data_IF_377139916850
#
_entry.id   IF_377139916850
#
_cell.length_a   1.000
_cell.length_b   1.000
_cell.length_c   1.000
_cell.angle_alpha   90.00
_cell.angle_beta   90.00
_cell.angle_gamma   90.00
#
_symmetry.space_group_name_H-M   'P 1'
#
loop_
_entity.id
_entity.type
_entity.pdbx_description
1 polymer ?
#
# COMPACT_ATOMS: atom_id res chain seq x y z
N UNK A 1 -49.83 39.41 -2.06
CA UNK A 1 -49.93 38.20 -1.40
C UNK A 1 -49.99 37.31 -2.49
N UNK A 2 -49.87 35.84 -2.26
CA UNK A 2 -50.21 35.46 -3.07
C UNK A 2 -51.82 34.49 -2.64
N UNK A 3 -52.03 34.45 -3.55
CA UNK A 3 -53.85 33.56 -3.55
C UNK A 3 -53.56 32.41 -3.21
N UNK A 4 -54.20 32.37 -1.74
CA UNK A 4 -54.56 30.81 -0.91
C UNK A 4 -54.61 30.05 -1.93
N UNK A 5 -56.31 30.04 -2.50
CA UNK A 5 -57.51 29.53 -3.27
C UNK A 5 -56.51 28.78 -4.54
N UNK A 6 -55.32 29.65 -4.90
CA UNK A 6 -54.35 28.93 -5.93
C UNK A 6 -53.55 27.81 -5.88
N UNK A 7 -53.46 27.60 -4.60
CA UNK A 7 -52.15 26.26 -4.18
C UNK A 7 -52.59 25.06 -4.09
N UNK A 8 -54.17 24.53 -4.06
CA UNK A 8 -54.21 23.81 -4.49
C UNK A 8 -54.51 22.95 -5.86
N UNK A 9 -54.75 23.75 -7.02
CA UNK A 9 -54.58 23.26 -7.90
C UNK A 9 -53.12 23.21 -8.68
N UNK A 10 -52.27 24.68 -7.92
CA UNK A 10 -50.82 24.34 -8.73
C UNK A 10 -50.11 22.91 -8.27
N UNK A 11 -49.92 22.39 -6.83
CA UNK A 11 -49.85 21.66 -6.27
C UNK A 11 -50.66 20.08 -7.07
N UNK A 12 -51.58 19.90 -7.56
CA UNK A 12 -51.87 19.09 -8.44
C UNK A 12 -51.25 19.20 -9.75
N UNK A 13 -51.13 19.95 -10.53
CA UNK A 13 -50.26 20.26 -11.55
C UNK A 13 -48.53 20.17 -11.11
N UNK A 14 -47.89 20.80 -10.26
CA UNK A 14 -46.76 20.71 -9.83
C UNK A 14 -46.05 18.96 -9.92
N UNK A 15 -46.37 18.62 -8.71
CA UNK A 15 -46.15 17.68 -8.21
C UNK A 15 -45.96 15.76 -9.05
N UNK A 16 -46.83 15.94 -10.30
CA UNK A 16 -46.42 15.24 -11.12
C UNK A 16 -45.77 15.41 -12.08
N UNK A 17 -45.57 16.52 -12.68
CA UNK A 17 -44.29 17.46 -13.16
C UNK A 17 -42.97 17.36 -12.96
N UNK A 18 -42.98 17.83 -11.48
CA UNK A 18 -41.71 17.10 -10.57
C UNK A 18 -41.50 16.01 -10.45
N UNK A 19 -42.36 14.93 -10.69
CA UNK A 19 -42.26 13.80 -10.05
C UNK A 19 -41.30 13.26 -11.56
N UNK A 20 -42.32 13.42 -12.95
CA UNK A 20 -41.68 13.53 -13.92
C UNK A 20 -40.64 13.52 -14.70
N UNK A 21 -40.21 14.91 -14.20
CA UNK A 21 -38.75 15.75 -14.00
C UNK A 21 -37.66 14.69 -13.32
N UNK A 22 -37.99 14.62 -12.02
CA UNK A 22 -36.86 14.17 -11.04
C UNK A 22 -37.11 12.52 -11.79
N UNK A 23 -37.86 11.67 -11.97
CA UNK A 23 -37.78 10.44 -12.73
C UNK A 23 -36.81 10.34 -14.04
N UNK A 24 -37.00 11.41 -14.85
CA UNK A 24 -36.02 11.90 -16.13
C UNK A 24 -34.82 12.14 -15.38
N UNK A 25 -34.63 12.73 -14.56
CA UNK A 25 -33.26 13.47 -14.14
C UNK A 25 -32.55 11.96 -14.03
N UNK A 26 -32.99 11.51 -12.62
CA UNK A 26 -32.47 10.31 -12.40
C UNK A 26 -32.11 8.86 -12.88
N UNK A 27 -32.85 8.46 -14.33
CA UNK A 27 -32.85 8.00 -15.47
C UNK A 27 -31.82 8.51 -16.03
N UNK A 28 -31.28 9.54 -16.56
CA UNK A 28 -30.33 10.31 -17.21
C UNK A 28 -28.70 10.03 -16.02
N UNK A 29 -29.02 10.06 -15.33
CA UNK A 29 -27.82 10.25 -13.85
C UNK A 29 -27.12 9.16 -13.67
N UNK A 30 -28.29 7.97 -13.64
CA UNK A 30 -28.11 6.67 -14.17
C UNK A 30 -27.50 6.25 -15.35
N UNK A 31 -27.51 6.87 -16.48
CA UNK A 31 -26.64 6.69 -17.59
C UNK A 31 -25.30 7.21 -17.98
N UNK A 32 -24.82 7.46 -16.64
CA UNK A 32 -23.45 8.05 -16.87
C UNK A 32 -22.58 7.03 -17.07
N UNK A 33 -21.78 6.39 -17.77
CA UNK A 33 -21.27 5.03 -18.75
C UNK A 33 -19.76 4.79 -17.51
N UNK A 34 -19.89 3.69 -17.08
CA UNK A 34 -18.76 3.21 -16.59
C UNK A 34 -17.49 4.13 -16.92
N UNK A 35 -17.08 3.92 -18.31
CA UNK A 35 -16.04 4.49 -18.92
C UNK A 35 -15.62 6.26 -18.49
N UNK A 36 -16.70 7.15 -18.17
CA UNK A 36 -16.69 8.06 -17.71
C UNK A 36 -16.11 8.21 -16.17
N UNK A 37 -16.01 7.40 -15.82
CA UNK A 37 -15.38 7.06 -14.15
C UNK A 37 -13.68 7.10 -14.45
N UNK A 38 -13.03 8.13 -13.57
CA UNK A 38 -11.23 7.90 -14.05
C UNK A 38 -11.06 6.31 -13.32
N UNK A 39 -10.37 6.07 -14.34
CA UNK A 39 -9.34 4.65 -14.02
C UNK A 39 -8.79 4.47 -12.68
N UNK A 40 -8.91 3.12 -12.18
CA UNK A 40 -8.25 2.95 -10.61
C UNK A 40 -7.11 1.71 -11.11
N UNK A 41 -5.64 2.49 -11.12
CA UNK A 41 -5.05 1.67 -11.10
C UNK A 41 -4.76 0.23 -10.58
N UNK A 42 -5.60 0.33 -9.19
CA UNK A 42 -5.19 -0.43 -7.98
C UNK A 42 -6.61 -1.40 -7.81
N UNK A 43 -7.60 -1.23 -8.73
CA UNK A 43 -9.09 -2.27 -8.91
C UNK A 43 -9.42 -2.56 -10.10
N UNK A 44 -8.39 -1.91 -10.92
CA UNK A 44 -8.68 -2.99 -12.51
C UNK A 44 -7.83 -4.01 -12.66
N UNK A 45 -8.73 -5.10 -13.04
CA UNK A 45 -8.01 -6.34 -12.99
C UNK A 45 -6.58 -6.28 -13.95
N UNK A 46 -5.52 -6.94 -12.69
CA UNK A 46 -4.22 -6.97 -12.76
C UNK A 46 -3.23 -6.74 -13.83
N UNK A 47 -3.66 -5.62 -15.10
CA UNK A 47 -3.40 -5.80 -16.28
C UNK A 47 -2.88 -4.03 -16.58
N UNK A 48 -2.62 -3.14 -15.97
CA UNK A 48 -2.33 -2.01 -16.31
C UNK A 48 -3.18 -0.94 -17.34
N UNK A 49 -2.89 0.26 -17.25
CA UNK A 49 -3.63 1.19 -18.18
C UNK A 49 -2.27 1.15 -19.61
N UNK A 50 -3.40 1.24 -20.43
CA UNK A 50 -2.56 1.41 -22.03
C UNK A 50 -1.18 1.73 -22.06
N UNK A 51 -0.04 1.02 -22.11
CA UNK A 51 1.04 1.73 -22.17
C UNK A 51 2.01 1.25 -21.07
N UNK A 52 1.49 0.44 -20.13
CA UNK A 52 2.03 0.05 -18.64
C UNK A 52 2.55 -1.52 -18.81
N UNK A 53 3.89 -2.32 -19.29
CA UNK A 53 3.79 -3.14 -18.84
C UNK A 53 3.37 -4.00 -17.39
N UNK A 54 2.80 -4.49 -17.18
CA UNK A 54 2.21 -5.67 -15.92
C UNK A 54 2.80 -6.76 -15.71
N UNK A 55 2.48 -6.89 -14.48
CA UNK A 55 3.14 -8.60 -14.00
C UNK A 55 4.35 -8.54 -14.13
N UNK A 56 5.18 -7.41 -14.11
CA UNK A 56 6.61 -7.12 -13.87
C UNK A 56 7.30 -7.37 -12.23
N UNK A 57 7.87 -8.21 -11.47
CA UNK A 57 8.63 -8.05 -10.18
C UNK A 57 9.24 -6.52 -9.73
N UNK A 58 8.81 -5.92 -9.63
CA UNK A 58 10.11 -4.51 -9.10
C UNK A 58 11.47 -5.37 -7.68
N UNK A 59 12.41 -5.13 -8.76
CA UNK A 59 13.60 -6.19 -7.67
C UNK A 59 14.61 -4.52 -7.63
N UNK A 60 15.18 -4.56 -6.64
CA UNK A 60 16.21 -3.99 -6.42
C UNK A 60 17.64 -4.35 -7.25
N UNK A 61 17.77 -3.24 -7.57
CA UNK A 61 19.25 -3.56 -8.82
C UNK A 61 20.39 -3.29 -8.02
N UNK A 62 21.62 -4.54 -8.11
CA UNK A 62 23.03 -4.01 -7.52
C UNK A 62 23.69 -2.64 -7.92
N UNK A 63 24.00 -2.12 -7.52
CA UNK A 63 24.84 -0.87 -7.79
C UNK A 63 25.51 -0.56 -8.95
N UNK A 64 26.81 -1.54 -8.77
CA UNK A 64 26.87 -1.55 -9.77
C UNK A 64 26.11 -1.53 -11.53
N UNK A 65 25.42 -2.57 -11.60
CA UNK A 65 24.59 -2.30 -12.95
C UNK A 65 23.43 -1.54 -12.76
N UNK A 66 23.34 -0.43 -11.95
CA UNK A 66 22.50 0.64 -12.03
C UNK A 66 23.34 1.94 -12.43
N UNK A 67 24.71 1.98 -12.53
CA UNK A 67 25.35 2.89 -13.26
C UNK A 67 25.70 2.44 -14.35
N UNK A 68 25.31 1.32 -14.94
CA UNK A 68 25.96 0.81 -16.34
C UNK A 68 24.62 0.96 -17.16
N UNK A 69 23.42 1.03 -16.72
CA UNK A 69 22.22 1.44 -17.22
C UNK A 69 21.72 2.85 -17.16
N UNK A 70 22.15 3.47 -16.02
CA UNK A 70 22.40 4.83 -16.19
C UNK A 70 23.15 5.27 -17.17
N UNK A 71 24.03 4.76 -17.64
CA UNK A 71 25.37 5.24 -18.61
C UNK A 71 24.85 5.20 -20.11
N UNK A 72 23.51 4.22 -19.84
CA UNK A 72 23.10 4.02 -21.46
C UNK A 72 23.05 2.56 -22.12
N UNK A 73 24.39 1.68 -21.79
CA UNK A 73 24.55 0.47 -21.98
C UNK A 73 23.34 -0.43 -22.01
N UNK A 74 23.20 -1.27 -22.50
CA UNK A 74 22.30 -2.53 -22.82
C UNK A 74 22.56 -3.64 -22.20
N UNK A 75 21.86 -3.66 -20.99
CA UNK A 75 22.02 -4.77 -20.08
C UNK A 75 21.31 -5.89 -20.34
N UNK A 76 21.76 -6.85 -20.51
CA UNK A 76 21.03 -8.08 -20.76
C UNK A 76 19.95 -8.57 -19.52
N UNK A 77 18.87 -9.17 -19.82
CA UNK A 77 18.26 -10.16 -18.45
C UNK A 77 18.80 -11.01 -17.81
N UNK A 78 19.60 -11.66 -18.10
CA UNK A 78 20.33 -12.84 -17.54
C UNK A 78 21.95 -11.89 -17.12
N UNK A 79 22.50 -10.87 -17.05
CA UNK A 79 23.29 -10.13 -16.42
C UNK A 79 22.95 -9.91 -15.18
N UNK A 80 21.44 -9.10 -15.32
CA UNK A 80 20.66 -8.56 -14.01
C UNK A 80 20.26 -9.85 -13.15
N UNK A 81 20.02 -11.19 -13.90
CA UNK A 81 20.03 -12.45 -12.90
C UNK A 81 21.16 -12.87 -11.71
N UNK A 82 22.30 -12.88 -12.73
CA UNK A 82 23.12 -13.49 -12.19
C UNK A 82 23.87 -12.13 -11.54
N UNK A 83 24.33 -10.97 -11.82
CA UNK A 83 24.49 -10.38 -10.73
C UNK A 83 23.45 -9.94 -9.16
N UNK A 84 22.16 -10.46 -9.58
CA UNK A 84 21.29 -10.82 -8.64
C UNK A 84 21.36 -11.60 -7.49
N UNK A 85 21.85 -12.67 -8.03
CA UNK A 85 22.24 -14.08 -7.48
C UNK A 85 23.76 -13.86 -6.66
N UNK A 86 24.26 -13.23 -7.45
CA UNK A 86 25.87 -12.76 -6.39
C UNK A 86 26.06 -11.72 -5.47
N UNK A 87 24.64 -10.82 -5.48
CA UNK A 87 24.63 -9.78 -4.70
C UNK A 87 24.02 -10.62 -3.02
N UNK A 88 23.25 -11.58 -3.79
CA UNK A 88 22.41 -12.01 -2.56
C UNK A 88 23.53 -13.07 -1.64
N UNK A 89 24.00 -14.04 -2.64
CA UNK A 89 24.88 -14.41 -1.62
C UNK A 89 25.82 -14.25 -1.40
N UNK A 90 26.45 -13.01 -0.90
CA UNK A 90 27.30 -12.36 -0.77
C UNK A 90 26.63 -11.31 0.58
N UNK A 91 25.62 -11.07 0.64
CA UNK A 91 24.67 -10.74 1.80
C UNK A 91 24.36 -11.33 2.68
N UNK A 92 24.23 -13.50 1.88
CA UNK A 92 23.74 -14.23 3.05
C UNK A 92 25.29 -14.76 3.58
N UNK A 93 26.29 -14.40 3.29
CA UNK A 93 27.27 -14.93 3.95
C UNK A 93 28.17 -13.81 4.92
N UNK A 94 27.72 -12.50 3.93
CA UNK A 94 27.67 -11.05 5.47
C UNK A 94 26.29 -11.40 6.40
N UNK A 95 25.52 -11.96 6.58
CA UNK A 95 24.35 -12.16 7.32
C UNK A 95 25.00 -13.58 8.25
N UNK A 96 25.10 -14.60 7.56
CA UNK A 96 25.90 -15.61 8.89
C UNK A 96 27.17 -14.88 9.05
N UNK A 97 28.18 -14.31 8.90
CA UNK A 97 29.00 -13.66 9.75
C UNK A 97 28.62 -13.12 10.68
N UNK A 98 27.64 -11.69 10.50
CA UNK A 98 27.59 -10.81 11.47
C UNK A 98 26.10 -11.74 12.65
N UNK A 99 25.32 -12.79 12.36
CA UNK A 99 25.07 -13.65 13.42
C UNK A 99 25.96 -14.59 14.22
N UNK A 100 27.06 -14.98 13.59
CA UNK A 100 28.14 -15.40 14.87
C UNK A 100 28.93 -14.25 15.45
N UNK A 101 28.92 -12.77 14.72
CA UNK A 101 29.69 -11.97 15.34
C UNK A 101 28.43 -11.16 16.59
N UNK A 102 27.05 -11.34 16.56
CA UNK A 102 26.42 -10.45 16.71
C UNK A 102 25.53 -11.26 18.24
N UNK A 103 25.93 -12.66 18.78
CA UNK A 103 26.21 -13.62 19.85
C UNK A 103 27.02 -12.70 20.61
N UNK A 104 27.86 -12.24 20.13
CA UNK A 104 29.07 -11.61 21.11
C UNK A 104 28.81 -10.77 21.72
N UNK A 105 28.54 -9.66 20.97
CA UNK A 105 28.82 -7.81 21.36
C UNK A 105 27.79 -7.18 22.02
N UNK A 106 27.34 -7.96 23.22
CA UNK A 106 26.97 -7.44 24.34
C UNK A 106 26.98 -6.37 25.04
N UNK A 107 26.63 -5.10 24.20
CA UNK A 107 26.83 -3.70 24.69
C UNK A 107 26.25 -3.73 25.84
N UNK A 108 27.10 -3.50 27.19
CA UNK A 108 26.60 -2.95 28.08
C UNK A 108 25.66 -1.69 28.19
N UNK A 109 23.99 -2.00 28.28
CA UNK A 109 23.56 -0.74 28.56
C UNK A 109 24.38 0.35 29.38
N UNK A 110 24.05 1.38 29.84
CA UNK A 110 24.63 2.27 30.61
C UNK A 110 23.43 2.27 32.05
N UNK A 111 23.74 2.50 33.34
CA UNK A 111 22.69 2.01 34.12
C UNK A 111 21.86 3.53 34.65
N UNK A 112 20.54 3.43 34.44
CA UNK A 112 19.54 5.00 33.72
C UNK A 112 19.39 5.19 32.51
N UNK A 113 19.00 3.87 32.10
CA UNK A 113 17.98 3.93 30.59
C UNK A 113 16.95 2.92 30.86
N UNK A 114 15.49 3.68 31.15
CA UNK A 114 14.42 3.36 30.96
C UNK A 114 14.53 1.80 30.08
N UNK A 115 14.04 0.37 30.52
CA UNK A 115 13.43 -0.54 29.43
C UNK A 115 12.67 -0.17 28.09
N UNK A 116 11.97 1.16 28.71
CA UNK A 116 10.76 0.81 27.81
C UNK A 116 11.29 2.07 26.80
N UNK A 117 12.20 2.26 26.77
CA UNK A 117 13.26 3.10 25.17
C UNK A 117 13.69 2.41 24.63
N UNK A 118 14.15 1.02 24.83
CA UNK A 118 14.90 0.07 24.56
C UNK A 118 13.48 -0.82 23.39
N UNK A 119 14.54 -1.39 21.93
CA UNK A 119 13.34 -2.04 21.03
C UNK A 119 13.19 -3.52 21.42
N UNK A 120 12.14 -4.17 21.80
CA UNK A 120 11.88 -5.26 22.20
C UNK A 120 13.10 -6.32 21.53
N UNK A 121 13.92 -6.95 22.42
CA UNK A 121 14.96 -7.69 22.42
C UNK A 121 16.42 -7.33 22.62
N UNK A 122 16.41 -5.81 23.05
CA UNK A 122 17.52 -5.42 22.89
C UNK A 122 18.64 -5.66 24.40
N UNK A 123 17.73 -6.25 25.33
CA UNK A 123 17.98 -7.16 26.34
C UNK A 123 18.11 -8.85 26.40
N UNK A 124 19.26 -9.05 25.85
CA UNK A 124 19.01 -10.75 25.81
C UNK A 124 18.99 -11.36 26.54
N UNK A 125 17.90 -11.87 27.28
CA UNK A 125 18.04 -12.67 28.48
C UNK A 125 16.48 -13.04 29.35
N UNK A 126 15.70 -14.19 28.20
CA UNK A 126 14.94 -14.96 29.27
C UNK A 126 14.53 -14.74 31.13
N UNK A 127 13.23 -14.30 30.48
CA UNK A 127 12.30 -13.70 32.25
C UNK A 127 11.04 -12.92 32.10
N UNK A 128 10.38 -13.44 31.21
CA UNK A 128 9.05 -14.13 32.65
C UNK A 128 7.67 -13.74 31.64
N UNK A 129 7.15 -15.04 30.77
CA UNK A 129 6.17 -15.28 31.61
C UNK A 129 5.17 -15.70 32.74
N UNK A 130 4.59 -14.86 33.46
CA UNK A 130 4.12 -14.62 34.72
C UNK A 130 2.96 -14.63 33.94
N UNK A 131 1.97 -15.68 33.90
CA UNK A 131 0.60 -16.25 34.18
C UNK A 131 0.35 -15.50 35.55
N UNK A 132 -0.33 -14.70 35.62
CA UNK A 132 -1.22 -14.31 36.87
C UNK A 132 -2.76 -14.12 36.66
N UNK A 133 -2.78 -15.54 36.19
CA UNK A 133 -4.14 -16.16 36.96
C UNK A 133 -4.32 -15.71 38.21
N UNK A 134 -5.60 -15.27 38.78
CA UNK A 134 -6.12 -14.98 39.42
C UNK A 134 -7.66 -14.84 39.50
N UNK A 135 -8.68 -15.97 39.81
CA UNK A 135 -10.08 -15.73 40.18
C UNK A 135 -9.94 -15.10 41.36
N UNK A 136 -11.17 -14.08 41.35
CA UNK A 136 -12.06 -14.15 42.06
C UNK A 136 -13.41 -13.35 41.12
#
# INVERSE_FOLDING_TARGET
>A
MVDTSLVPPLLLVSLPVAYLGYRLYRSLLSSIPASALPYDPKTGVGRGAPGFQTGVRRVAIPPALAARIRAGEDVSADEVTAALEAEKERLAREEEAQEEQGSGDRVKVPEGVDEEWLPAGALGGKGGKAARRRKK
#
